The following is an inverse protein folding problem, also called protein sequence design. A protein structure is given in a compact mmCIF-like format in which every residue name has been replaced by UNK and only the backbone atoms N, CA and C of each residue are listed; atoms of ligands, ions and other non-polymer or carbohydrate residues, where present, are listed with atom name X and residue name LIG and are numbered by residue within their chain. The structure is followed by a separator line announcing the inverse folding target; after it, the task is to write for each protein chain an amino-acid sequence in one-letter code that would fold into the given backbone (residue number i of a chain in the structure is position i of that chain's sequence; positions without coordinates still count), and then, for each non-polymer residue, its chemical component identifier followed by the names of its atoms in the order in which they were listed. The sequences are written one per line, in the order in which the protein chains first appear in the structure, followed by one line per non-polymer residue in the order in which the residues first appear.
data_IF_845750406886
#
_entry.id   IF_845750406886
#
_cell.length_a   1.000
_cell.length_b   1.000
_cell.length_c   1.000
_cell.angle_alpha   90.00
_cell.angle_beta   90.00
_cell.angle_gamma   90.00
#
_symmetry.space_group_name_H-M   'P 1'
#
loop_
_entity.id
_entity.type
_entity.pdbx_description
1 polymer ?
#
# COMPACT_ATOMS: atom_id res chain seq x y z
N UNK A 1 2.99 -6.85 1.06
CA UNK A 1 1.70 -6.06 0.36
C UNK A 1 2.21 -6.25 -0.79
N UNK A 2 1.55 -6.85 -2.02
CA UNK A 2 1.97 -6.74 -3.63
C UNK A 2 1.08 -5.18 -3.54
N UNK A 3 1.44 -4.97 -5.22
CA UNK A 3 0.52 -4.02 -6.09
C UNK A 3 -0.95 -3.91 -5.54
N UNK A 4 -1.94 -3.42 -5.82
CA UNK A 4 -3.07 -3.26 -6.10
C UNK A 4 -3.81 -3.23 -7.40
N UNK A 5 -4.60 -3.86 -7.47
CA UNK A 5 -5.52 -3.65 -9.04
C UNK A 5 -6.02 -2.92 -8.68
N UNK A 6 -6.07 -1.35 -9.87
CA UNK A 6 -7.32 -0.44 -10.04
C UNK A 6 -8.17 -1.06 -10.36
N UNK A 7 -9.57 -1.17 -9.92
CA UNK A 7 -10.90 -1.86 -9.97
C UNK A 7 -11.87 -0.46 -10.66
N UNK A 8 -11.67 1.07 -10.39
CA UNK A 8 -12.31 1.61 -10.82
C UNK A 8 -11.82 2.98 -10.85
N UNK A 9 -12.21 4.25 -11.38
CA UNK A 9 -11.87 5.54 -11.37
C UNK A 9 -13.08 6.52 -10.96
N UNK A 10 -12.36 6.86 -9.80
CA UNK A 10 -13.40 7.53 -8.78
C UNK A 10 -13.44 9.05 -8.85
N UNK A 11 -14.08 9.53 -9.86
CA UNK A 11 -13.97 11.28 -10.50
C UNK A 11 -12.52 11.17 -10.72
N UNK A 12 -12.01 12.31 -10.86
CA UNK A 12 -10.70 13.39 -11.21
C UNK A 12 -9.89 12.48 -11.22
N UNK A 13 -9.41 12.61 -9.78
CA UNK A 13 -8.22 12.43 -9.26
C UNK A 13 -8.04 11.24 -8.04
N UNK A 14 -8.93 10.46 -8.09
CA UNK A 14 -9.43 9.43 -7.64
C UNK A 14 -9.56 7.84 -7.62
N UNK A 15 -9.25 6.84 -7.40
CA UNK A 15 -9.40 5.10 -7.67
C UNK A 15 -9.72 4.57 -6.91
N UNK A 16 -10.40 3.86 -6.93
CA UNK A 16 -10.76 2.63 -6.28
C UNK A 16 -9.76 1.35 -6.60
N UNK A 17 -9.44 0.60 -5.30
CA UNK A 17 -8.41 -0.12 -5.26
C UNK A 17 -8.81 -1.98 -4.96
N UNK A 18 -8.42 -3.14 -5.21
CA UNK A 18 -8.52 -4.52 -4.84
C UNK A 18 -7.72 -4.24 -3.70
N UNK A 19 -8.30 -4.04 -2.61
CA UNK A 19 -7.86 -4.08 -1.31
C UNK A 19 -7.85 -5.71 -0.67
N UNK A 20 -6.19 -6.18 -0.30
CA UNK A 20 -6.62 -7.45 0.12
C UNK A 20 -7.75 -8.04 1.81
N UNK A 21 -7.99 -8.87 1.74
CA UNK A 21 -9.48 -8.83 3.27
C UNK A 21 -8.63 -8.05 4.62
N UNK A 22 -7.36 -8.27 4.41
CA UNK A 22 -6.51 -8.10 6.01
C UNK A 22 -7.05 -6.10 6.47
N UNK A 23 -6.96 -5.73 5.19
CA UNK A 23 -7.24 -4.45 4.73
C UNK A 23 -8.52 -3.75 4.63
N UNK A 24 -9.41 -4.73 5.23
CA UNK A 24 -11.14 -4.78 4.94
C UNK A 24 -11.76 -3.26 6.02
N UNK A 25 -10.55 -3.01 6.32
CA UNK A 25 -11.06 -1.87 7.53
C UNK A 25 -10.53 -0.46 7.02
N UNK A 26 -9.80 -0.42 6.05
CA UNK A 26 -9.18 0.48 5.20
C UNK A 26 -10.08 1.08 4.18
N UNK A 27 -10.63 2.25 3.96
CA UNK A 27 -11.14 2.96 2.91
C UNK A 27 -10.36 2.23 1.30
N UNK A 28 -11.25 1.72 0.70
CA UNK A 28 -10.67 1.36 -1.08
C UNK A 28 -10.33 2.43 -1.91
N UNK A 29 -10.81 3.75 -1.56
CA UNK A 29 -11.24 4.71 -2.70
C UNK A 29 -9.24 5.81 -2.09
N UNK A 30 -8.94 5.98 -2.84
CA UNK A 30 -7.30 6.77 -2.56
C UNK A 30 -7.07 7.19 -3.73
N UNK A 31 -6.27 8.60 -3.41
CA UNK A 31 -6.27 10.15 -4.32
C UNK A 31 -4.85 9.82 -4.96
N UNK A 32 -4.97 10.00 -6.34
CA UNK A 32 -3.82 10.12 -6.86
C UNK A 32 -2.34 10.28 -6.56
N UNK A 33 -2.50 11.07 -5.67
CA UNK A 33 -0.62 11.15 -5.06
C UNK A 33 0.04 10.63 -4.21
N UNK A 34 -1.24 9.41 -4.20
CA UNK A 34 -1.00 8.37 -2.93
C UNK A 34 -0.36 6.68 -3.56
N UNK A 35 -0.54 7.13 -4.99
CA UNK A 35 -0.44 5.97 -5.79
C UNK A 35 0.67 6.12 -6.75
N UNK A 36 1.55 4.92 -6.62
CA UNK A 36 2.83 4.88 -8.06
C UNK A 36 2.52 3.51 -8.56
N UNK A 37 2.45 4.02 -9.98
CA UNK A 37 2.35 2.95 -11.44
C UNK A 37 3.25 2.38 -10.86
N UNK A 38 3.53 0.68 -10.71
CA UNK A 38 3.77 0.00 -10.26
C UNK A 38 4.11 -1.18 -11.78
N UNK A 39 5.40 -1.23 -12.22
CA UNK A 39 5.86 -2.38 -13.34
C UNK A 39 6.20 -3.53 -12.59
N UNK A 40 6.06 -4.87 -13.05
CA UNK A 40 5.52 -6.14 -12.20
C UNK A 40 7.50 -6.64 -12.74
N UNK A 41 7.80 -6.80 -11.19
CA UNK A 41 9.07 -7.38 -11.12
C UNK A 41 9.10 -8.61 -9.96
N UNK A 42 9.20 -9.62 -10.44
CA UNK A 42 9.83 -10.72 -9.31
C UNK A 42 9.87 -10.66 -8.35
N UNK A 43 11.16 -9.73 -8.02
CA UNK A 43 11.70 -9.66 -6.27
C UNK A 43 11.50 -8.21 -5.61
N UNK A 44 10.05 -7.33 -6.21
CA UNK A 44 9.49 -6.51 -5.38
C UNK A 44 8.55 -6.61 -4.44
N UNK A 45 7.64 -8.36 -4.72
CA UNK A 45 6.47 -8.48 -3.65
C UNK A 45 7.44 -8.97 -2.44
N UNK A 46 7.23 -7.91 -1.72
CA UNK A 46 7.71 -7.99 -0.40
C UNK A 46 6.24 -8.26 0.68
N UNK A 47 6.74 -9.68 0.99
CA UNK A 47 5.35 -10.00 1.85
C UNK A 47 5.53 -8.93 3.65
N UNK A 48 4.36 -8.45 3.49
CA UNK A 48 4.36 -7.47 4.82
C UNK A 48 3.41 -8.64 5.64
N UNK A 49 3.48 -8.64 6.86
CA UNK A 49 2.68 -9.34 7.48
C UNK A 49 1.57 -8.80 8.35
N UNK A 50 0.36 -9.15 7.90
CA UNK A 50 -0.58 -8.21 8.25
C UNK A 50 -0.73 -7.37 9.94
N UNK A 51 -0.04 -7.73 10.89
CA UNK A 51 -0.06 -7.72 12.16
C UNK A 51 0.99 -6.18 12.55
N UNK A 52 1.86 -6.11 11.65
CA UNK A 52 2.65 -4.84 11.49
C UNK A 52 1.62 -3.67 11.68
N UNK A 53 0.46 -3.76 10.49
CA UNK A 53 -0.49 -2.54 10.63
C UNK A 53 -1.16 -2.43 11.92
N UNK A 54 -1.01 -1.46 12.26
CA UNK A 54 -1.96 -1.43 14.06
C UNK A 54 -3.31 -0.95 13.36
N UNK A 55 -4.27 -1.46 14.52
CA UNK A 55 -5.80 -1.28 13.84
C UNK A 55 -5.66 0.18 14.28
N UNK A 56 -5.51 1.51 15.05
CA UNK A 56 -4.89 2.53 15.09
C UNK A 56 -4.24 3.65 14.19
N UNK A 57 -3.84 2.52 13.26
CA UNK A 57 -2.64 3.06 11.86
C UNK A 57 -1.45 3.68 12.46
N UNK A 58 -1.30 3.24 13.96
CA UNK A 58 0.17 3.50 14.24
C UNK A 58 1.04 3.18 13.65
N UNK A 59 2.29 3.74 13.67
CA UNK A 59 3.64 3.10 13.03
C UNK A 59 4.56 3.73 13.96
N UNK A 60 5.58 2.18 13.98
CA UNK A 60 6.94 2.64 14.47
C UNK A 60 7.90 2.85 13.44
N UNK A 61 8.48 3.95 13.50
CA UNK A 61 9.18 4.18 12.20
C UNK A 61 10.70 3.36 13.19
N UNK A 62 11.09 2.31 12.01
CA UNK A 62 12.33 1.48 12.31
C UNK A 62 13.56 1.37 11.11
N UNK A 63 14.98 2.53 11.89
CA UNK A 63 15.39 2.36 10.62
C UNK A 63 16.07 1.11 9.10
N UNK A 64 15.83 1.24 8.18
CA UNK A 64 16.01 0.12 7.68
C UNK A 64 18.08 0.20 7.34
N UNK A 65 18.69 1.21 7.02
CA UNK A 65 20.23 0.84 7.25
C UNK A 65 20.57 2.30 7.71
N UNK A 66 21.41 2.62 8.84
CA UNK A 66 21.98 3.94 8.56
C UNK A 66 23.25 3.54 7.01
N UNK A 67 23.33 4.21 5.81
CA UNK A 67 23.95 3.73 4.79
C UNK A 67 25.78 5.40 5.63
N UNK A 68 26.18 4.69 5.98
CA UNK A 68 27.50 5.30 6.25
C UNK A 68 28.34 5.07 4.81
N UNK A 69 28.68 6.33 4.89
CA UNK A 69 29.76 6.82 3.57
C UNK A 69 31.12 6.75 3.03
#
# INVERSE_FOLDING_TARGET
IGPFEILDRVGEVSYRLALPPQLSHVHNVFHVSLLRGYKYHPIHVVSYPPDQIRVDLSYVEEPEAILDR
#
